data_IF_470835593857
#
_entry.id   IF_470835593857
#
_cell.length_a   1.000
_cell.length_b   1.000
_cell.length_c   1.000
_cell.angle_alpha   90.00
_cell.angle_beta   90.00
_cell.angle_gamma   90.00
#
_symmetry.space_group_name_H-M   'P 1'
#
loop_
_entity.id
_entity.type
_entity.pdbx_description
1 polymer ?
#
# COMPACT_ATOMS: atom_id res chain seq x y z
N UNK A 1 -26.96 -5.34 16.06
CA UNK A 1 -25.78 -6.48 15.92
C UNK A 1 -25.69 -6.35 14.29
N UNK A 2 -25.08 -5.03 13.67
CA UNK A 2 -24.48 -5.41 12.57
C UNK A 2 -23.67 -6.18 12.34
N UNK A 3 -23.32 -6.96 11.08
CA UNK A 3 -22.38 -8.14 11.05
C UNK A 3 -21.10 -7.22 10.88
N UNK A 4 -19.83 -7.52 10.76
CA UNK A 4 -18.07 -7.25 10.25
C UNK A 4 -18.10 -6.85 8.59
N UNK A 5 -19.18 -7.45 8.36
CA UNK A 5 -19.21 -7.29 6.59
C UNK A 5 -20.43 -6.03 6.55
N UNK A 6 -21.08 -5.40 7.15
CA UNK A 6 -21.74 -4.39 7.11
C UNK A 6 -20.78 -3.15 7.42
N UNK A 7 -19.86 -3.36 8.10
CA UNK A 7 -18.91 -1.76 8.53
C UNK A 7 -18.14 -1.94 7.58
N UNK A 8 -17.76 -2.75 6.81
CA UNK A 8 -16.39 -2.45 5.58
C UNK A 8 -17.15 -1.99 4.48
N UNK A 9 -17.83 -2.57 4.39
CA UNK A 9 -19.23 -2.04 3.31
C UNK A 9 -19.37 -0.73 3.34
N UNK A 10 -19.69 0.06 4.73
CA UNK A 10 -19.94 1.86 5.17
C UNK A 10 -18.97 1.86 5.34
N UNK A 11 -17.32 1.68 5.58
CA UNK A 11 -16.30 2.59 5.21
C UNK A 11 -15.91 2.34 4.27
N UNK A 12 -16.04 1.82 3.56
CA UNK A 12 -15.72 1.71 1.55
C UNK A 12 -17.20 2.54 1.06
N UNK A 13 -18.33 2.67 1.20
CA UNK A 13 -19.15 3.26 0.82
C UNK A 13 -18.88 4.89 1.16
N UNK A 14 -18.46 5.01 2.25
CA UNK A 14 -18.15 6.83 3.15
C UNK A 14 -16.94 7.40 2.56
N UNK A 15 -16.19 6.68 2.52
CA UNK A 15 -14.72 7.22 1.87
C UNK A 15 -14.31 7.02 0.71
N UNK A 16 -15.20 6.21 -0.52
CA UNK A 16 -14.74 6.34 -1.50
C UNK A 16 -14.71 7.88 -2.55
N UNK A 17 -15.49 8.88 -1.91
CA UNK A 17 -15.26 10.01 -2.23
C UNK A 17 -14.15 10.70 -2.12
N UNK A 18 -13.38 10.07 -1.12
CA UNK A 18 -11.80 10.35 -0.85
C UNK A 18 -10.59 9.51 -1.63
N UNK A 19 -11.47 8.80 -2.14
CA UNK A 19 -9.95 7.94 -3.33
C UNK A 19 -10.43 8.82 -4.41
N UNK A 20 -11.67 9.26 -5.01
CA UNK A 20 -12.21 9.84 -5.81
C UNK A 20 -11.62 11.12 -6.55
N UNK A 21 -11.34 11.71 -4.96
CA UNK A 21 -10.91 13.12 -5.27
C UNK A 21 -9.31 13.29 -5.24
N UNK A 22 -8.52 12.15 -4.51
CA UNK A 22 -6.96 11.98 -5.28
C UNK A 22 -7.11 11.43 -6.68
N UNK A 23 -7.71 10.69 -6.81
CA UNK A 23 -7.95 10.58 -8.40
C UNK A 23 -7.87 11.28 -9.17
N UNK A 24 -8.83 12.42 -9.18
CA UNK A 24 -8.78 13.95 -10.09
C UNK A 24 -7.92 14.62 -10.11
N UNK A 25 -6.77 14.56 -8.69
CA UNK A 25 -5.92 15.22 -8.61
C UNK A 25 -4.23 14.55 -9.38
N UNK A 26 -4.51 13.14 -8.93
CA UNK A 26 -3.62 12.04 -9.09
C UNK A 26 -4.05 10.67 -9.90
N UNK A 27 -4.51 10.55 -10.88
CA UNK A 27 -4.77 9.02 -11.70
C UNK A 27 -4.06 7.98 -11.75
N UNK A 28 -2.68 8.54 -11.87
CA UNK A 28 -2.24 7.40 -11.55
C UNK A 28 -1.59 6.67 -10.51
N UNK A 29 -1.86 7.23 -9.54
CA UNK A 29 -2.18 7.02 -7.87
C UNK A 29 -3.33 6.32 -7.40
N UNK A 30 -4.37 6.63 -8.27
CA UNK A 30 -5.92 6.04 -7.97
C UNK A 30 -5.54 4.85 -8.82
N UNK A 31 -5.26 4.71 -9.64
CA UNK A 31 -4.95 3.22 -10.39
C UNK A 31 -4.23 2.47 -10.11
N UNK A 32 -3.24 2.88 -9.32
CA UNK A 32 -2.12 1.91 -8.61
C UNK A 32 -2.75 1.42 -7.03
N UNK A 33 -3.67 2.38 -6.57
CA UNK A 33 -4.42 1.55 -5.52
C UNK A 33 -5.36 0.48 -5.78
N UNK A 34 -6.16 0.87 -6.44
CA UNK A 34 -6.60 -0.33 -7.00
C UNK A 34 -6.06 -1.60 -7.52
N UNK A 35 -4.63 -1.51 -8.22
CA UNK A 35 -3.76 -3.30 -7.99
C UNK A 35 -3.39 -3.40 -7.44
N UNK A 36 -2.82 -2.73 -6.27
CA UNK A 36 -2.25 -2.52 -4.83
C UNK A 36 -3.72 -3.46 -4.16
N UNK A 37 -4.74 -2.91 -3.37
CA UNK A 37 -5.68 -3.72 -3.09
C UNK A 37 -5.61 -5.09 -3.72
N UNK A 38 -5.94 -5.08 -4.77
CA UNK A 38 -5.98 -6.29 -5.61
C UNK A 38 -5.29 -7.64 -5.31
N UNK A 39 -3.74 -7.12 -5.29
CA UNK A 39 -2.81 -8.25 -5.10
C UNK A 39 -2.74 -8.05 -3.54
N UNK A 40 -2.91 -7.54 -2.55
CA UNK A 40 -3.53 -7.65 -1.38
C UNK A 40 -3.76 -8.69 -0.52
N UNK A 41 -5.28 -8.47 -1.75
CA UNK A 41 -6.47 -9.54 -1.35
C UNK A 41 -5.93 -10.80 -1.80
N UNK A 42 -5.29 -11.05 -2.65
CA UNK A 42 -4.83 -12.56 -3.37
C UNK A 42 -4.15 -12.83 -1.79
N UNK A 43 -3.15 -12.23 -1.30
CA UNK A 43 -2.12 -12.48 -0.68
C UNK A 43 -2.51 -12.78 0.36
N UNK A 44 -3.77 -11.69 1.46
CA UNK A 44 -4.26 -12.00 2.87
C UNK A 44 -5.09 -13.47 2.42
N UNK A 45 -6.18 -13.94 1.28
CA UNK A 45 -6.17 -14.97 1.38
C UNK A 45 -5.62 -16.22 1.36
N UNK A 46 -4.47 -16.00 0.49
CA UNK A 46 -3.28 -16.98 0.78
C UNK A 46 -2.84 -16.87 2.17
N UNK A 47 -2.80 -16.08 2.68
CA UNK A 47 -2.01 -16.07 4.07
C UNK A 47 -3.11 -16.99 5.30
N UNK A 48 -4.19 -16.48 4.93
CA UNK A 48 -5.37 -17.18 6.24
C UNK A 48 -5.89 -16.10 6.92
N UNK A 49 -5.89 -15.04 6.67
CA UNK A 49 -6.48 -13.70 7.08
C UNK A 49 -7.88 -14.21 7.57
N UNK A 50 -8.42 -13.50 8.62
CA UNK A 50 -9.80 -13.72 9.13
C UNK A 50 -10.59 -13.11 8.23
N UNK A 51 -11.77 -12.86 7.92
CA UNK A 51 -12.63 -12.11 7.23
C UNK A 51 -12.60 -10.90 7.44
N UNK A 52 -12.38 -10.29 9.19
CA UNK A 52 -12.42 -8.90 9.57
C UNK A 52 -11.08 -8.55 9.48
N UNK A 53 -9.40 -9.41 9.17
CA UNK A 53 -8.26 -8.39 8.68
C UNK A 53 -8.14 -8.24 7.20
N UNK A 54 -8.59 -9.41 6.92
CA UNK A 54 -8.84 -9.23 5.17
C UNK A 54 -9.57 -8.27 4.46
N UNK A 55 -11.04 -7.92 5.52
CA UNK A 55 -11.32 -6.16 4.74
C UNK A 55 -10.93 -4.69 5.46
N UNK A 56 -10.14 -5.04 6.17
CA UNK A 56 -9.02 -3.61 7.20
C UNK A 56 -7.97 -3.77 6.32
N UNK A 57 -7.36 -4.91 5.44
CA UNK A 57 -6.44 -4.75 4.65
C UNK A 57 -6.99 -4.29 3.40
N UNK A 58 -8.26 -4.61 2.26
CA UNK A 58 -8.50 -4.30 1.68
C UNK A 58 -8.81 -2.53 1.44
N UNK A 59 -9.28 -2.27 2.60
CA UNK A 59 -9.63 -1.15 3.05
C UNK A 59 -8.26 0.05 3.00
N UNK A 60 -7.39 -0.47 3.72
CA UNK A 60 -5.65 -0.01 3.80
C UNK A 60 -5.19 0.56 3.05
N UNK A 61 -5.18 -1.39 1.74
CA UNK A 61 -4.89 -1.17 0.30
C UNK A 61 -5.46 -0.09 -0.59
N UNK A 62 -6.92 0.30 -0.51
CA UNK A 62 -7.49 1.12 -1.03
C UNK A 62 -6.96 2.46 -0.71
N UNK A 63 -6.27 2.92 0.52
CA UNK A 63 -6.05 4.29 0.67
C UNK A 63 -4.90 4.29 1.33
N UNK A 64 -4.13 3.41 1.33
CA UNK A 64 -2.59 3.56 1.81
C UNK A 64 -1.52 5.24 1.49
N UNK A 65 -2.16 5.75 0.03
CA UNK A 65 -1.62 6.24 -0.08
C UNK A 65 -2.76 7.65 -0.19
N UNK A 66 -4.02 7.55 0.86
CA UNK A 66 -4.88 9.17 0.65
C UNK A 66 -4.13 10.15 1.17
N UNK A 67 -3.47 10.25 1.70
CA UNK A 67 -2.46 11.10 2.51
C UNK A 67 -1.46 11.96 1.08
N UNK A 68 -1.69 11.59 0.54
CA UNK A 68 -0.73 12.28 -0.80
C UNK A 68 -1.70 13.54 -0.63
N UNK A 69 -2.50 13.37 -0.42
CA UNK A 69 -3.41 14.76 -1.08
C UNK A 69 -2.89 15.86 -0.20
N UNK A 70 -2.55 15.69 0.69
CA UNK A 70 -1.88 17.28 2.09
C UNK A 70 0.27 17.17 1.23
N UNK A 71 0.67 16.44 0.28
CA UNK A 71 2.16 16.72 -0.29
C UNK A 71 1.33 17.78 -1.14
N UNK A 72 2.93 18.61 -1.15
CA UNK A 72 2.91 19.67 -2.41
C UNK A 72 2.96 18.96 -3.59
N UNK A 73 2.34 19.94 -4.62
CA UNK A 73 2.31 19.50 -6.21
C UNK A 73 3.27 19.44 -6.89
N UNK A 74 5.14 20.28 -6.39
CA UNK A 74 5.89 20.40 -6.76
C UNK A 74 6.81 18.90 -6.13
N UNK A 75 6.31 19.15 -5.44
CA UNK A 75 6.94 17.38 -5.04
C UNK A 75 6.06 16.20 -5.76
N UNK A 76 4.74 16.14 -5.29
CA UNK A 76 4.08 15.11 -5.93
C UNK A 76 4.63 14.55 -7.19
N UNK A 77 3.78 15.78 -7.91
CA UNK A 77 4.19 15.81 -9.69
C UNK A 77 5.68 16.03 -10.23
N UNK A 78 6.44 16.16 -9.53
CA UNK A 78 8.08 16.54 -9.76
C UNK A 78 8.44 15.54 -10.89
N UNK A 79 8.86 16.14 -12.27
CA UNK A 79 9.59 15.80 -13.29
C UNK A 79 10.61 14.51 -13.14
N UNK A 80 11.30 14.14 -12.07
CA UNK A 80 12.38 13.70 -11.97
C UNK A 80 12.35 12.69 -10.29
N UNK A 81 13.43 12.34 -9.90
CA UNK A 81 14.07 11.76 -8.65
C UNK A 81 13.95 12.77 -7.55
N UNK A 82 13.35 12.76 -6.62
CA UNK A 82 13.01 13.27 -5.52
C UNK A 82 14.39 13.86 -4.75
N UNK A 83 14.68 15.11 -4.30
CA UNK A 83 16.13 15.13 -3.03
C UNK A 83 15.72 14.68 -1.64
N UNK A 84 16.72 15.06 -0.99
CA UNK A 84 16.50 14.33 0.19
C UNK A 84 15.60 14.91 1.00
N UNK A 85 15.39 16.27 1.12
CA UNK A 85 14.50 17.20 1.90
C UNK A 85 12.92 17.27 1.23
N UNK A 86 12.91 17.07 -0.12
CA UNK A 86 11.57 16.45 -0.70
C UNK A 86 11.25 15.31 -0.46
N UNK A 87 11.77 14.20 -0.09
CA UNK A 87 11.83 13.35 0.48
C UNK A 87 11.37 12.79 1.97
N UNK A 88 11.89 13.69 3.15
CA UNK A 88 11.15 14.05 4.14
C UNK A 88 10.16 14.25 3.85
N UNK A 89 9.31 15.58 2.80
CA UNK A 89 7.50 15.86 2.65
C UNK A 89 6.89 14.81 2.14
N UNK A 90 7.37 13.95 1.23
CA UNK A 90 6.62 13.03 0.89
C UNK A 90 6.35 11.84 1.34
N UNK A 91 7.04 11.15 2.43
CA UNK A 91 7.25 10.76 3.83
C UNK A 91 6.09 10.98 4.62
N UNK A 92 5.72 12.06 4.84
CA UNK A 92 4.68 12.69 5.41
C UNK A 92 3.08 12.36 5.24
N UNK A 93 3.02 11.40 3.86
CA UNK A 93 1.62 11.18 3.80
C UNK A 93 1.27 9.67 4.25
N UNK A 94 2.08 9.18 4.42
CA UNK A 94 1.63 7.86 5.90
C UNK A 94 1.03 8.39 7.04
N UNK A 95 1.23 9.80 7.97
CA UNK A 95 0.96 10.01 8.51
C UNK A 95 0.01 11.28 8.56
N UNK A 96 -0.33 11.72 7.41
CA UNK A 96 -1.64 12.40 7.16
C UNK A 96 -2.86 11.20 6.29
N UNK A 97 -2.22 10.12 6.16
CA UNK A 97 -3.48 9.38 5.72
C UNK A 97 -4.23 9.04 6.77
N UNK A 98 -3.50 8.66 7.65
CA UNK A 98 -3.76 8.24 8.85
C UNK A 98 -4.88 9.19 9.70
N UNK A 99 -4.35 10.24 9.89
CA UNK A 99 -5.09 11.46 10.47
C UNK A 99 -6.49 11.66 9.58
N UNK A 100 -6.63 11.21 8.33
CA UNK A 100 -7.29 11.19 7.31
C UNK A 100 -8.12 10.80 7.59
N UNK A 101 -7.94 8.99 7.84
CA UNK A 101 -8.74 8.19 8.11
C UNK A 101 -9.57 8.12 9.50
N UNK A 102 -8.72 8.57 10.33
CA UNK A 102 -9.39 8.68 11.69
C UNK A 102 -10.57 9.57 11.74
N UNK A 103 -10.43 10.96 10.94
CA UNK A 103 -11.41 11.82 10.76
C UNK A 103 -12.53 11.19 10.47
N UNK A 104 -12.60 10.36 9.44
CA UNK A 104 -14.13 9.98 9.29
C UNK A 104 -14.84 9.58 10.73
N UNK A 105 -14.01 9.49 11.73
CA UNK A 105 -14.90 8.19 13.09
C UNK A 105 -16.02 7.27 12.68
N UNK A 106 -15.32 6.76 11.76
CA UNK A 106 -16.11 5.16 11.58
C UNK A 106 -15.20 4.41 12.22
N UNK A 107 -16.38 3.39 12.42
CA UNK A 107 -15.97 1.91 12.90
C UNK A 107 -15.08 1.27 12.50
N UNK A 108 -13.79 0.53 12.96
CA UNK A 108 -13.11 0.28 12.33
C UNK A 108 -11.58 1.23 11.18
N UNK A 109 -12.34 2.13 11.67
CA UNK A 109 -11.38 3.78 10.89
C UNK A 109 -9.55 3.52 11.89
N UNK A 110 -9.54 3.40 13.57
CA UNK A 110 -8.30 3.22 13.79
C UNK A 110 -7.34 2.17 13.02
N UNK A 111 -8.04 1.08 12.92
CA UNK A 111 -7.19 -0.19 12.52
C UNK A 111 -6.95 0.02 11.15
N UNK A 112 -7.52 0.92 10.12
CA UNK A 112 -7.32 0.96 8.85
C UNK A 112 -6.42 2.09 8.91
N UNK A 113 -6.34 3.11 9.81
CA UNK A 113 -5.11 4.02 10.09
C UNK A 113 -4.09 3.75 10.24
N UNK A 114 -4.17 2.73 11.23
CA UNK A 114 -2.48 2.09 11.79
C UNK A 114 -2.23 1.68 10.75
N UNK A 115 -2.65 0.76 9.87
CA UNK A 115 -2.04 -0.38 8.36
C UNK A 115 -1.29 0.68 7.43
N UNK A 116 -2.92 2.23 7.33
CA UNK A 116 -1.76 3.05 6.64
C UNK A 116 -0.45 3.71 7.05
N UNK A 117 -0.74 4.07 8.22
CA UNK A 117 0.20 4.75 8.87
C UNK A 117 1.94 3.95 8.51
N UNK A 118 1.39 2.83 8.40
CA UNK A 118 2.73 1.60 8.63
C UNK A 118 3.17 0.81 7.46
N UNK A 119 2.89 1.23 6.42
CA UNK A 119 2.95 0.44 5.18
C UNK A 119 4.03 0.80 4.63
N UNK A 120 4.79 1.72 4.84
CA UNK A 120 6.19 1.82 4.41
C UNK A 120 7.19 1.66 5.66
N UNK A 121 6.95 0.76 6.94
CA UNK A 121 8.05 0.26 7.42
C UNK A 121 8.64 -0.91 6.84
N UNK A 122 9.98 -1.21 7.08
CA UNK A 122 11.19 -2.14 6.49
C UNK A 122 10.60 -3.08 7.56
N UNK A 123 10.52 -4.34 7.07
CA UNK A 123 10.77 -5.52 8.11
C UNK A 123 12.13 -5.34 9.30
N UNK A 124 13.32 -4.68 8.58
CA UNK A 124 14.24 -5.00 9.41
C UNK A 124 14.16 -3.54 10.34
N UNK A 125 13.59 -2.76 10.06
CA UNK A 125 13.03 -1.81 11.29
C UNK A 125 13.99 0.13 10.95
N UNK A 126 14.25 -0.41 9.63
CA UNK A 126 15.14 0.77 8.70
C UNK A 126 13.80 1.80 7.89
N UNK A 127 12.47 1.36 7.80
CA UNK A 127 11.53 1.85 7.09
C UNK A 127 10.68 3.29 8.36
N UNK A 128 9.77 4.03 7.67
CA UNK A 128 9.36 5.60 8.23
C UNK A 128 7.67 4.77 8.58
N UNK A 129 7.03 5.80 9.23
CA UNK A 129 7.40 6.60 10.02
C UNK A 129 8.28 6.32 11.12
N UNK A 130 7.50 5.43 12.23
CA UNK A 130 8.46 5.31 13.35
C UNK A 130 9.46 4.28 13.41
N UNK A 131 9.69 3.47 12.85
CA UNK A 131 10.95 2.68 12.65
C UNK A 131 10.51 0.98 13.21
N UNK A 132 9.28 0.76 12.85
CA UNK A 132 8.82 -0.67 13.70
C UNK A 132 9.89 -1.60 13.11
N UNK A 133 9.84 -3.02 13.53
CA UNK A 133 10.56 -3.85 12.93
C UNK A 133 9.72 -5.17 13.09
N UNK A 134 9.87 -6.18 12.26
CA UNK A 134 9.38 -7.32 12.13
C UNK A 134 7.75 -7.42 12.51
N UNK A 135 7.28 -8.21 14.24
CA UNK A 135 6.07 -8.24 14.18
C UNK A 135 5.67 -6.98 14.91
N UNK A 136 6.22 -5.96 14.96
CA UNK A 136 5.82 -4.59 15.45
C UNK A 136 4.63 -4.26 14.18
N UNK A 137 5.03 -4.09 13.15
CA UNK A 137 4.81 -4.10 11.77
C UNK A 137 3.49 -4.42 11.77
N UNK A 138 2.23 -4.31 11.62
CA UNK A 138 0.78 -4.92 11.34
C UNK A 138 0.95 -5.57 9.89
N UNK A 139 0.40 -6.91 10.12
CA UNK A 139 0.56 -7.63 9.02
C UNK A 139 -0.05 -7.82 7.74
N UNK A 140 -1.20 -6.69 7.53
CA UNK A 140 -1.51 -5.56 6.84
C UNK A 140 -0.55 -4.59 5.98
N UNK A 141 0.37 -4.33 6.93
CA UNK A 141 1.14 -3.21 6.47
C UNK A 141 2.21 -4.13 5.58
N UNK A 142 2.37 -5.44 6.10
CA UNK A 142 3.16 -5.79 5.64
C UNK A 142 3.17 -6.52 4.42
N UNK A 143 1.86 -6.80 4.25
CA UNK A 143 1.21 -7.29 3.44
C UNK A 143 1.42 -6.16 1.98
N UNK A 144 1.03 -5.17 2.63
CA UNK A 144 0.81 -3.94 1.37
C UNK A 144 2.24 -3.45 0.89
N UNK A 145 3.07 -3.65 1.70
CA UNK A 145 4.85 -3.23 1.37
C UNK A 145 4.70 -4.01 0.25
N UNK A 146 4.43 -5.45 0.08
CA UNK A 146 5.00 -6.22 -0.90
C UNK A 146 4.21 -5.87 -2.41
N UNK A 147 2.87 -5.57 -2.30
CA UNK A 147 2.42 -5.12 -3.48
C UNK A 147 2.08 -4.43 -4.15
N UNK A 148 2.27 -3.01 -2.69
CA UNK A 148 2.84 -1.85 -3.49
C UNK A 148 4.37 -2.03 -4.08
N UNK A 149 5.41 -2.24 -3.80
CA UNK A 149 6.96 -2.46 -4.39
C UNK A 149 6.44 -3.08 -6.01
N UNK A 150 5.49 -4.00 -5.73
CA UNK A 150 5.62 -4.62 -6.93
C UNK A 150 4.84 -3.90 -7.98
N UNK A 151 3.45 -3.19 -8.18
CA UNK A 151 2.48 -2.43 -8.45
C UNK A 151 3.66 -1.36 -9.18
N UNK A 152 4.32 -0.94 -8.20
CA UNK A 152 4.82 0.32 -8.45
C UNK A 152 6.31 0.46 -9.52
N UNK A 153 6.89 -0.73 -9.77
CA UNK A 153 7.97 -0.96 -10.43
C UNK A 153 7.57 -1.54 -11.79
N UNK A 154 6.10 -2.62 -11.68
CA UNK A 154 5.26 -3.12 -13.18
C UNK A 154 4.13 -2.10 -14.01
N UNK A 155 4.22 -0.70 -13.47
CA UNK A 155 3.73 0.31 -13.85
C UNK A 155 4.46 1.56 -14.65
N UNK A 156 3.80 1.80 -15.40
CA UNK A 156 4.36 2.97 -16.15
C UNK A 156 4.24 4.38 -14.99
N UNK A 157 5.25 5.24 -14.99
CA UNK A 157 5.31 6.28 -14.06
C UNK A 157 5.75 7.15 -15.11
N UNK A 158 5.64 9.00 -14.81
CA UNK A 158 6.25 9.93 -15.59
C UNK A 158 7.60 9.77 -15.78
N UNK A 159 8.20 9.30 -14.77
CA UNK A 159 9.95 9.26 -14.85
C UNK A 159 10.30 7.76 -14.57
N UNK A 160 9.91 6.66 -15.10
CA UNK A 160 10.10 5.32 -15.13
C UNK A 160 9.12 4.29 -15.62
N UNK A 161 10.45 3.61 -16.97
CA UNK A 161 9.30 2.46 -17.75
C UNK A 161 9.21 1.73 -16.88
N UNK A 162 8.28 0.57 -16.91
CA UNK A 162 7.65 -0.76 -16.18
C UNK A 162 8.75 -1.28 -16.56
N UNK A 163 9.18 -2.45 -15.08
CA UNK A 163 10.52 -3.16 -15.36
C UNK A 163 9.53 -4.15 -15.73
N UNK A 164 10.26 -5.32 -16.34
CA UNK A 164 9.77 -6.48 -16.60
C UNK A 164 9.60 -7.54 -15.73
N UNK A 165 8.80 -8.36 -15.48
CA UNK A 165 8.68 -9.32 -14.41
C UNK A 165 9.77 -9.91 -13.44
N UNK A 166 10.67 -10.76 -13.96
CA UNK A 166 12.19 -10.88 -13.77
C UNK A 166 12.70 -10.12 -13.25
N UNK A 167 13.03 -8.83 -13.39
CA UNK A 167 13.69 -7.50 -13.47
C UNK A 167 13.32 -7.54 -11.89
N UNK A 168 11.30 -7.39 -11.81
CA UNK A 168 10.90 -6.44 -10.20
C UNK A 168 11.42 -7.92 -9.30
N UNK A 169 11.24 -9.59 -9.75
CA UNK A 169 11.03 -10.15 -8.89
C UNK A 169 12.75 -10.25 -8.45
N UNK A 170 13.75 -9.96 -9.28
CA UNK A 170 14.47 -10.04 -8.76
C UNK A 170 15.48 -8.82 -7.68
N UNK A 171 14.69 -7.97 -8.02
CA UNK A 171 14.73 -6.56 -6.73
C UNK A 171 14.22 -7.42 -5.61
N UNK A 172 12.78 -7.76 -5.50
CA UNK A 172 12.10 -7.93 -4.10
C UNK A 172 12.91 -8.93 -3.36
N UNK A 173 13.61 -10.09 -4.21
CA UNK A 173 14.30 -10.95 -3.67
C UNK A 173 15.58 -10.59 -2.69
N UNK A 174 16.02 -9.13 -3.35
CA UNK A 174 17.45 -8.71 -2.52
C UNK A 174 16.57 -7.90 -1.71
N UNK A 175 15.34 -7.59 -1.16
CA UNK A 175 14.65 -6.40 -0.41
C UNK A 175 14.01 -7.85 0.78
N UNK A 176 14.48 -9.12 0.66
CA UNK A 176 13.75 -9.92 1.03
C UNK A 176 14.60 -9.92 3.25
N UNK A 177 13.72 -9.98 3.61
CA UNK A 177 13.91 -9.71 5.28
C UNK A 177 14.78 -8.42 5.65
N UNK A 178 14.98 -7.59 4.60
CA UNK A 178 15.33 -6.03 4.60
C UNK A 178 13.94 -5.44 5.19
N UNK A 179 13.12 -5.02 3.40
CA UNK A 179 12.11 -4.50 3.56
C UNK A 179 11.09 -5.42 3.24
N UNK A 180 10.83 -6.54 3.10
CA UNK A 180 10.01 -7.22 3.07
C UNK A 180 9.93 -8.43 4.14
N UNK A 181 8.94 -8.89 4.65
CA UNK A 181 8.53 -9.86 5.24
C UNK A 181 9.03 -11.17 4.54
N UNK A 182 10.38 -12.49 4.68
CA UNK A 182 10.37 -13.34 4.24
C UNK A 182 9.18 -14.57 4.14
N UNK A 183 8.20 -14.68 4.95
CA UNK A 183 7.31 -15.60 4.91
C UNK A 183 6.55 -15.32 3.86
N UNK A 184 5.98 -13.89 4.14
CA UNK A 184 5.35 -12.94 2.81
C UNK A 184 5.25 -12.94 1.56
N UNK A 185 6.82 -12.90 1.55
CA UNK A 185 7.56 -12.60 0.07
C UNK A 185 8.04 -14.51 -0.65
N UNK A 186 8.23 -15.40 0.53
CA UNK A 186 7.83 -16.55 -0.57
C UNK A 186 6.46 -17.37 -0.50
N UNK A 187 5.27 -16.61 -0.24
CA UNK A 187 4.11 -16.78 -0.40
C UNK A 187 3.67 -15.49 -1.92
N UNK A 188 4.30 -14.60 -1.64
CA UNK A 188 4.22 -13.82 -2.78
C UNK A 188 4.62 -14.45 -4.05
N UNK A 189 6.46 -15.21 -4.40
CA UNK A 189 6.66 -15.59 -5.64
C UNK A 189 5.60 -16.82 -5.84
N UNK A 190 4.99 -17.61 -5.15
CA UNK A 190 4.12 -18.46 -5.63
C UNK A 190 2.77 -18.01 -5.90
N UNK A 191 1.91 -16.96 -5.69
CA UNK A 191 0.98 -16.41 -6.25
C UNK A 191 0.92 -15.76 -7.63
N UNK A 192 1.33 -14.89 -7.32
CA UNK A 192 2.22 -13.72 -8.60
C UNK A 192 2.56 -14.16 -9.99
N UNK A 193 2.95 -15.90 -10.11
CA UNK A 193 2.91 -16.22 -11.49
C UNK A 193 1.51 -16.85 -11.81
N UNK A 194 0.57 -16.56 -11.17
CA UNK A 194 -1.15 -17.38 -11.60
C UNK A 194 -1.56 -16.09 -11.39
N UNK A 195 -1.17 -15.00 -10.78
CA UNK A 195 -1.97 -13.28 -10.88
C UNK A 195 -2.41 -12.62 -12.14
N UNK A 196 -3.15 -12.55 -12.18
CA UNK A 196 -3.96 -11.48 -13.40
C UNK A 196 -3.10 -9.82 -13.39
N UNK A 197 -2.49 -9.94 -12.20
CA UNK A 197 -1.59 -8.81 -11.84
C UNK A 197 -0.11 -8.40 -12.00
N UNK A 198 0.57 -9.86 -12.77
CA UNK A 198 1.38 -10.02 -13.19
C UNK A 198 2.28 -9.38 -13.90
N UNK A 199 3.09 -8.68 -13.94
CA UNK A 199 3.80 -7.56 -14.81
C UNK A 199 4.07 -8.46 -16.08
N UNK A 200 4.64 -7.62 -16.96
CA UNK A 200 4.63 -8.17 -18.73
C UNK A 200 6.13 -9.06 -18.57
N UNK A 201 6.31 -9.85 -19.23
CA UNK A 201 6.72 -10.76 -19.28
C UNK A 201 8.43 -10.80 -20.29
N UNK A 202 8.02 -9.57 -21.56
CA UNK A 202 8.92 -9.32 -22.46
C UNK A 202 8.39 -7.34 -23.00
#
# INVERSE_FOLDING_TARGET
MESAATLCVLLHRYTKALSVALGYRDLLTQHHSERVRGLCEIIGLRYGLADQDLDILRLSASFHDVGKIGIPDNILLKPASLEADEWEIMKRHSGIGEQIMLSTELDGAPQVALVIRHHHEHYNGLGYPDGLSRDEIPICSRIISIADSYDAMAVTRPYHRPKRHAEIMKILNTETGLKHDPELMRMFCEIIEYSEFKAAET
#
